data_IF_450610428884
#
_entry.id   IF_450610428884
#
_cell.length_a   1.000
_cell.length_b   1.000
_cell.length_c   1.000
_cell.angle_alpha   90.00
_cell.angle_beta   90.00
_cell.angle_gamma   90.00
#
_symmetry.space_group_name_H-M   'P 1'
#
loop_
_entity.id
_entity.type
_entity.pdbx_description
1 polymer ?
#
# COMPACT_ATOMS: atom_id res chain seq x y z
N UNK A 1 47.70 -15.98 -60.12
CA UNK A 1 48.41 -14.82 -60.34
C UNK A 1 46.95 -14.14 -61.13
N UNK A 2 46.41 -13.02 -60.57
CA UNK A 2 45.01 -12.97 -61.27
C UNK A 2 45.24 -12.12 -63.10
N UNK A 3 45.30 -12.55 -63.64
CA UNK A 3 46.13 -11.81 -65.27
C UNK A 3 45.62 -11.38 -65.97
N UNK A 4 44.44 -11.16 -65.64
CA UNK A 4 43.37 -10.02 -67.07
C UNK A 4 42.83 -8.88 -66.11
N UNK A 5 43.18 -7.59 -66.39
CA UNK A 5 42.25 -6.28 -65.05
C UNK A 5 40.92 -6.49 -65.37
N UNK A 6 40.09 -7.20 -65.90
CA UNK A 6 38.61 -7.42 -65.68
C UNK A 6 38.34 -8.45 -64.72
N UNK A 7 39.57 -9.05 -64.01
CA UNK A 7 38.91 -10.47 -62.89
C UNK A 7 39.55 -9.39 -61.46
N UNK A 8 40.34 -8.60 -61.76
CA UNK A 8 40.81 -7.57 -60.48
C UNK A 8 39.84 -6.37 -60.14
N UNK A 9 39.07 -5.99 -61.51
CA UNK A 9 38.07 -5.46 -61.18
C UNK A 9 37.02 -6.04 -60.26
N UNK A 10 36.41 -6.96 -60.80
CA UNK A 10 35.37 -7.93 -60.15
C UNK A 10 35.54 -8.46 -58.80
N UNK A 11 36.98 -9.00 -58.30
CA UNK A 11 37.29 -9.18 -57.35
C UNK A 11 36.84 -7.92 -56.46
N UNK A 12 37.80 -7.05 -56.27
CA UNK A 12 37.33 -5.78 -55.81
C UNK A 12 35.98 -5.22 -56.15
N UNK A 13 34.91 -5.05 -56.79
CA UNK A 13 33.29 -5.30 -56.54
C UNK A 13 33.20 -6.34 -55.85
N UNK A 14 33.76 -7.43 -55.73
CA UNK A 14 32.27 -8.51 -54.82
C UNK A 14 33.35 -8.46 -53.78
N UNK A 15 34.19 -8.18 -53.33
CA UNK A 15 34.56 -7.38 -52.03
C UNK A 15 34.63 -6.17 -51.11
N UNK A 16 33.94 -5.31 -52.36
CA UNK A 16 33.28 -4.24 -51.72
C UNK A 16 31.62 -4.59 -51.38
N UNK A 17 31.08 -5.24 -52.10
CA UNK A 17 29.53 -6.25 -51.55
C UNK A 17 29.87 -6.58 -50.53
N UNK A 18 30.58 -7.27 -50.32
CA UNK A 18 30.78 -8.40 -48.92
C UNK A 18 31.04 -7.58 -48.05
N UNK A 19 31.73 -6.58 -48.24
CA UNK A 19 31.96 -5.09 -46.82
C UNK A 19 30.94 -4.66 -46.68
N UNK A 20 29.80 -4.14 -47.54
CA UNK A 20 28.93 -3.51 -47.80
C UNK A 20 27.51 -4.04 -46.55
N UNK A 21 27.74 -5.71 -47.50
CA UNK A 21 26.61 -6.69 -46.48
C UNK A 21 26.94 -6.69 -44.90
N UNK A 22 28.28 -7.25 -44.31
CA UNK A 22 28.74 -7.49 -43.41
C UNK A 22 28.47 -5.88 -42.58
N UNK A 23 29.07 -4.83 -43.20
CA UNK A 23 28.45 -3.60 -42.42
C UNK A 23 27.66 -3.11 -42.04
N UNK A 24 26.57 -3.58 -43.07
CA UNK A 24 25.19 -3.07 -42.84
C UNK A 24 24.61 -3.89 -41.44
N UNK A 25 24.65 -4.95 -40.91
CA UNK A 25 24.23 -5.36 -40.09
C UNK A 25 24.77 -5.21 -38.92
N UNK A 26 26.19 -5.21 -38.58
CA UNK A 26 26.72 -4.46 -37.38
C UNK A 26 26.69 -3.23 -36.93
N UNK A 27 26.30 -2.44 -38.40
CA UNK A 27 26.40 -1.28 -37.97
C UNK A 27 24.77 -0.50 -37.00
N UNK A 28 24.13 -1.81 -37.80
CA UNK A 28 22.39 -1.45 -37.21
C UNK A 28 22.24 -2.25 -35.56
N UNK A 29 22.89 -3.48 -35.25
CA UNK A 29 22.67 -4.11 -33.86
C UNK A 29 23.83 -2.63 -32.91
N UNK A 30 25.12 -2.38 -33.57
CA UNK A 30 25.33 -0.97 -32.36
C UNK A 30 24.94 0.05 -32.68
N UNK A 31 24.26 0.42 -33.29
CA UNK A 31 23.71 1.78 -33.52
C UNK A 31 21.90 1.87 -32.31
N UNK A 32 20.87 0.74 -32.74
CA UNK A 32 20.06 0.63 -32.43
C UNK A 32 19.31 0.03 -30.92
N UNK A 33 20.61 -0.75 -30.57
CA UNK A 33 20.94 -1.52 -29.46
C UNK A 33 20.95 -0.60 -28.10
N UNK A 34 21.71 0.35 -28.05
CA UNK A 34 21.84 1.39 -26.92
C UNK A 34 20.60 2.08 -26.96
N UNK A 35 20.03 2.45 -27.89
CA UNK A 35 18.91 3.66 -27.83
C UNK A 35 17.70 2.71 -27.55
N UNK A 36 17.23 1.75 -27.86
CA UNK A 36 16.23 0.42 -27.33
C UNK A 36 16.44 0.32 -26.00
N UNK A 37 17.78 0.02 -25.38
CA UNK A 37 17.84 -0.11 -24.13
C UNK A 37 17.79 1.15 -22.89
N UNK A 38 17.96 2.51 -23.40
CA UNK A 38 17.48 3.58 -23.18
C UNK A 38 15.87 3.72 -23.03
N UNK A 39 15.17 3.26 -23.72
CA UNK A 39 13.69 3.93 -23.51
C UNK A 39 13.06 2.48 -22.94
N UNK A 40 13.48 1.48 -23.11
CA UNK A 40 13.14 0.12 -22.04
C UNK A 40 13.55 0.88 -20.41
N UNK A 41 14.42 1.18 -19.93
CA UNK A 41 14.88 1.44 -18.80
C UNK A 41 13.90 3.23 -18.20
N UNK A 42 13.47 3.99 -19.04
CA UNK A 42 12.75 5.27 -19.09
C UNK A 42 11.44 4.89 -18.64
N UNK A 43 10.79 3.62 -19.73
CA UNK A 43 9.95 3.39 -18.83
C UNK A 43 9.26 2.34 -17.89
N UNK A 44 10.82 1.22 -16.85
CA UNK A 44 10.75 0.92 -16.11
C UNK A 44 10.86 1.59 -15.30
N UNK A 45 11.81 3.24 -14.87
CA UNK A 45 11.51 4.00 -14.27
C UNK A 45 10.44 5.19 -13.98
N UNK A 46 9.78 5.07 -15.04
CA UNK A 46 8.72 5.88 -14.85
C UNK A 46 7.71 5.05 -14.34
N UNK A 47 7.19 3.50 -14.78
CA UNK A 47 6.49 2.71 -14.08
C UNK A 47 6.74 2.61 -12.70
N UNK A 48 8.15 2.72 -12.39
CA UNK A 48 8.01 2.30 -10.98
C UNK A 48 8.29 3.82 -10.20
N UNK A 49 8.13 5.46 -10.27
CA UNK A 49 7.50 6.74 -10.28
C UNK A 49 6.06 6.46 -9.77
N UNK A 50 5.69 5.41 -11.15
CA UNK A 50 4.13 5.79 -11.03
C UNK A 50 3.30 4.78 -9.84
N UNK A 51 3.78 3.45 -9.83
CA UNK A 51 3.81 2.42 -8.69
C UNK A 51 4.13 3.00 -7.11
N UNK A 52 5.07 3.68 -7.15
CA UNK A 52 5.60 4.44 -5.74
C UNK A 52 4.30 5.26 -5.45
N UNK A 53 4.10 6.72 -6.58
CA UNK A 53 2.45 7.58 -6.28
C UNK A 53 1.66 6.73 -5.63
N UNK A 54 1.38 5.68 -6.12
CA UNK A 54 -0.01 5.26 -6.16
C UNK A 54 0.53 4.34 -4.86
N UNK A 55 1.38 4.01 -4.14
CA UNK A 55 1.54 3.01 -3.03
C UNK A 55 1.57 4.22 -1.89
N UNK A 56 2.01 5.17 -2.16
CA UNK A 56 2.16 6.65 -1.17
C UNK A 56 0.54 7.22 -0.99
N UNK A 57 -0.40 6.99 -1.90
CA UNK A 57 -1.67 7.29 -1.73
C UNK A 57 -2.49 6.65 -1.10
N UNK A 58 -2.24 5.18 -1.37
CA UNK A 58 -2.59 4.48 -0.36
C UNK A 58 -2.40 4.40 0.93
N UNK A 59 -1.47 4.54 0.98
CA UNK A 59 -0.77 4.40 2.58
C UNK A 59 -1.43 5.98 3.37
N UNK A 60 -1.81 6.61 2.46
CA UNK A 60 -1.69 8.31 3.00
C UNK A 60 -3.68 7.72 3.16
N UNK A 61 -4.21 6.93 1.86
CA UNK A 61 -6.10 6.47 2.54
C UNK A 61 -5.73 6.14 3.57
N UNK A 62 -5.00 4.63 3.80
CA UNK A 62 -4.92 3.92 5.13
C UNK A 62 -4.62 4.29 6.65
N UNK A 63 -3.72 5.49 6.61
CA UNK A 63 -3.17 6.52 7.76
C UNK A 63 -3.99 7.07 8.03
N UNK A 64 -5.17 7.63 7.08
CA UNK A 64 -6.36 8.63 7.48
C UNK A 64 -7.85 7.60 7.97
N UNK A 65 -7.72 6.36 7.64
CA UNK A 65 -8.58 5.69 8.03
C UNK A 65 -8.36 5.07 9.76
N UNK A 66 -7.25 4.94 9.91
CA UNK A 66 -6.46 4.73 10.93
C UNK A 66 -6.78 5.76 11.96
N UNK A 67 -6.28 7.11 11.23
CA UNK A 67 -6.50 8.34 12.28
C UNK A 67 -8.21 8.18 12.57
N UNK A 68 -9.08 8.21 12.25
CA UNK A 68 -10.52 8.36 12.05
C UNK A 68 -10.98 7.24 13.00
N UNK A 69 -10.36 6.01 12.69
CA UNK A 69 -10.94 5.05 13.93
C UNK A 69 -10.64 5.13 15.03
N UNK A 70 -9.24 5.06 15.10
CA UNK A 70 -8.53 6.17 16.60
C UNK A 70 -9.39 7.13 17.43
N UNK A 71 -10.19 7.55 16.40
CA UNK A 71 -11.04 9.19 17.07
C UNK A 71 -11.83 8.60 17.72
N UNK A 72 -12.45 7.41 17.17
CA UNK A 72 -13.88 7.03 17.88
C UNK A 72 -13.73 5.50 18.78
N UNK A 73 -12.09 5.16 18.45
CA UNK A 73 -11.99 4.30 19.70
C UNK A 73 -11.80 4.58 20.90
N UNK A 74 -12.15 3.23 22.23
CA UNK A 74 -11.45 3.98 23.12
C UNK A 74 -9.68 3.70 23.34
N UNK A 75 -9.38 4.33 24.42
CA UNK A 75 -7.93 4.84 24.87
C UNK A 75 -7.04 3.69 24.87
N UNK A 76 -6.02 3.32 24.12
CA UNK A 76 -5.42 2.41 24.63
C UNK A 76 -4.77 2.10 25.95
N UNK A 77 -4.82 2.67 26.46
CA UNK A 77 -4.66 2.63 28.49
C UNK A 77 -5.83 2.12 29.10
N UNK A 78 -6.09 0.62 29.31
CA UNK A 78 -7.13 -0.02 30.15
C UNK A 78 -7.85 0.83 31.09
N UNK A 79 -7.24 1.69 32.13
CA UNK A 79 -7.49 2.47 33.11
C UNK A 79 -8.27 3.82 32.53
N UNK A 80 -7.98 4.00 31.55
CA UNK A 80 -8.38 5.77 31.02
C UNK A 80 -9.87 4.79 30.21
N UNK A 81 -9.74 3.92 29.39
CA UNK A 81 -10.63 3.30 28.57
C UNK A 81 -11.80 3.06 29.71
N UNK A 82 -11.46 2.09 30.91
CA UNK A 82 -12.24 2.01 31.52
C UNK A 82 -13.20 3.26 32.37
N UNK A 83 -12.47 4.24 32.45
CA UNK A 83 -12.91 5.46 32.84
C UNK A 83 -14.25 6.29 32.15
N UNK A 84 -13.72 6.53 30.74
CA UNK A 84 -14.18 7.45 29.67
C UNK A 84 -15.49 6.18 29.21
N UNK A 85 -15.31 5.18 29.47
CA UNK A 85 -17.10 3.90 29.19
C UNK A 85 -18.12 4.10 29.84
N UNK A 86 -17.15 4.16 31.04
CA UNK A 86 -17.95 4.15 32.47
C UNK A 86 -18.69 5.24 32.47
N UNK A 87 -18.41 6.40 32.41
CA UNK A 87 -18.98 7.58 32.31
C UNK A 87 -20.20 7.64 30.84
N UNK A 88 -19.47 7.19 29.72
CA UNK A 88 -20.53 7.11 28.91
C UNK A 88 -21.81 5.79 28.79
N UNK A 89 -21.52 4.71 29.52
CA UNK A 89 -22.38 3.92 30.05
C UNK A 89 -23.42 4.49 31.30
N UNK A 90 -22.97 5.46 31.89
CA UNK A 90 -23.95 6.49 33.00
C UNK A 90 -24.49 7.44 31.82
N UNK A 91 -24.10 8.25 31.37
CA UNK A 91 -25.14 8.72 30.28
C UNK A 91 -25.99 8.40 29.40
N UNK A 92 -25.71 7.46 28.90
CA UNK A 92 -26.35 7.00 28.29
C UNK A 92 -27.63 5.87 29.21
N UNK A 93 -27.18 5.51 29.92
CA UNK A 93 -28.54 4.92 31.25
C UNK A 93 -29.44 6.28 32.04
N UNK A 94 -28.96 7.39 32.34
CA UNK A 94 -29.63 8.47 32.47
C UNK A 94 -30.55 8.64 31.37
N UNK A 95 -29.95 8.81 29.70
CA UNK A 95 -30.53 9.30 28.74
C UNK A 95 -31.78 8.05 28.39
N UNK A 96 -31.78 7.35 28.69
CA UNK A 96 -32.66 5.76 28.92
C UNK A 96 -33.87 6.31 29.94
N UNK A 97 -33.73 7.05 30.99
CA UNK A 97 -34.50 7.45 32.41
C UNK A 97 -34.33 6.47 32.96
N UNK A 98 -33.33 4.93 33.40
CA UNK A 98 -32.64 4.44 34.19
C UNK A 98 -32.93 4.87 35.45
N UNK A 99 -33.26 4.57 36.37
CA UNK A 99 -33.20 4.61 37.78
C UNK A 99 -32.09 4.75 38.30
N UNK A 100 -31.36 5.08 39.49
CA UNK A 100 -29.79 4.88 40.08
C UNK A 100 -29.38 4.08 39.23
N UNK A 101 -28.79 4.55 38.18
CA UNK A 101 -27.98 3.43 37.14
C UNK A 101 -26.16 3.28 38.03
N UNK A 102 -25.65 2.21 38.38
CA UNK A 102 -24.56 1.62 39.26
C UNK A 102 -23.83 0.89 37.89
N UNK A 103 -22.76 1.59 37.46
CA UNK A 103 -21.34 1.17 36.52
C UNK A 103 -20.49 0.53 37.61
N UNK A 104 -19.91 -0.49 37.38
CA UNK A 104 -18.92 -0.85 38.06
C UNK A 104 -17.88 -1.85 37.63
N UNK A 105 -16.60 -1.61 37.05
CA UNK A 105 -15.65 -1.87 36.27
C UNK A 105 -15.19 -3.01 37.06
N UNK A 106 -15.22 -3.94 35.91
CA UNK A 106 -14.20 -5.53 36.54
C UNK A 106 -12.84 -5.38 36.05
N UNK A 107 -11.85 -6.34 36.78
CA UNK A 107 -10.87 -6.20 36.43
C UNK A 107 -10.66 -6.37 34.88
N UNK A 108 -9.53 -6.01 33.70
CA UNK A 108 -8.99 -5.52 32.53
C UNK A 108 -8.60 -7.36 32.53
N UNK A 109 -9.56 -7.73 31.51
CA UNK A 109 -8.67 -9.21 30.87
C UNK A 109 -7.98 -8.97 30.01
N UNK A 110 -6.86 -9.47 29.64
CA UNK A 110 -5.51 -9.56 28.66
C UNK A 110 -5.89 -10.48 27.90
N UNK A 111 -6.32 -10.45 26.88
CA UNK A 111 -6.45 -11.37 25.45
C UNK A 111 -4.97 -11.25 24.14
N UNK A 112 -4.17 -12.36 24.01
CA UNK A 112 -3.35 -12.33 23.74
C UNK A 112 -3.40 -12.23 21.83
N UNK A 113 -5.16 -12.28 21.21
CA UNK A 113 -5.11 -12.15 20.18
C UNK A 113 -5.99 -10.16 19.84
N UNK A 114 -6.56 -10.21 20.79
CA UNK A 114 -7.68 -9.06 20.81
C UNK A 114 -7.48 -7.93 21.86
N UNK A 115 -6.05 -8.02 21.99
CA UNK A 115 -5.77 -6.86 23.58
C UNK A 115 -6.73 -6.77 24.75
N UNK A 116 -7.29 -5.97 25.66
CA UNK A 116 -7.51 -5.88 26.25
C UNK A 116 -9.65 -6.00 26.67
N UNK A 117 -10.11 -6.81 27.02
CA UNK A 117 -11.26 -6.87 27.29
C UNK A 117 -11.75 -6.26 28.58
N UNK A 118 -12.65 -5.77 28.53
CA UNK A 118 -13.06 -4.55 30.00
C UNK A 118 -14.23 -5.02 29.91
N UNK A 119 -14.82 -5.56 30.94
CA UNK A 119 -16.09 -6.26 31.45
C UNK A 119 -16.59 -5.02 32.56
N UNK A 120 -17.67 -4.79 32.18
CA UNK A 120 -18.80 -4.06 33.19
C UNK A 120 -19.89 -4.60 33.99
N UNK A 121 -20.09 -4.41 35.08
CA UNK A 121 -21.47 -5.07 35.85
C UNK A 121 -22.31 -3.80 35.84
N UNK A 122 -23.58 -3.63 35.40
CA UNK A 122 -24.22 -2.62 34.97
C UNK A 122 -25.48 -2.80 36.42
N UNK A 123 -25.87 -2.26 37.28
CA UNK A 123 -27.18 -2.24 38.09
C UNK A 123 -27.72 -1.16 38.04
N UNK A 124 -29.49 -1.17 37.71
CA UNK A 124 -30.34 -0.26 37.21
C UNK A 124 -31.69 -0.85 37.67
N UNK A 125 -32.74 0.54 38.18
CA UNK A 125 -34.16 0.06 38.55
C UNK A 125 -34.75 0.77 36.98
N UNK A 126 -35.48 0.20 36.34
CA UNK A 126 -36.31 0.89 35.28
C UNK A 126 -37.58 0.21 35.16
N UNK A 127 -39.05 0.67 34.44
CA UNK A 127 -40.25 0.30 33.77
C UNK A 127 -39.42 -0.71 33.33
N UNK A 128 -40.63 -1.93 32.77
CA UNK A 128 -40.07 -2.80 32.13
C UNK A 128 -40.17 -2.17 30.71
N UNK A 129 -40.49 -1.28 30.12
CA UNK A 129 -40.58 -0.39 28.97
C UNK A 129 -39.67 -0.11 28.68
N UNK A 130 -38.56 -0.03 29.83
CA UNK A 130 -37.09 0.60 29.43
C UNK A 130 -35.80 0.08 29.69
N UNK A 131 -36.42 -1.40 29.87
CA UNK A 131 -35.35 -2.22 30.12
C UNK A 131 -35.64 -3.34 28.83
N UNK A 132 -36.56 -3.57 28.25
CA UNK A 132 -37.10 -4.48 27.14
C UNK A 132 -36.38 -3.59 25.99
#
# INVERSE_FOLDING_TARGET
>A
MLNSTREKYLAIIAAVCLLAAVGWESCSALVLQPLAGLEQELQVAETAVENGSFEELRLMHAVRQLKQLRSTSLPADPGQAIAVYQAWLIQQLEAAGLQTPSVSPVQAIPDEALGHRLPFSVECTGSAAAIA
#
